data_IF_882260477084
#
_entry.id   IF_882260477084
#
_cell.length_a   1.000
_cell.length_b   1.000
_cell.length_c   1.000
_cell.angle_alpha   90.00
_cell.angle_beta   90.00
_cell.angle_gamma   90.00
#
_symmetry.space_group_name_H-M   'P 1'
#
loop_
_entity.id
_entity.type
_entity.pdbx_description
1 polymer ?
#
# COMPACT_ATOMS: atom_id res chain seq x y z
N UNK A 1 -13.77 11.82 -23.72
CA UNK A 1 -13.94 12.15 -21.89
C UNK A 1 -12.61 12.40 -21.08
N UNK A 2 -12.45 13.91 -20.66
CA UNK A 2 -10.90 14.22 -20.22
C UNK A 2 -10.46 13.62 -19.17
N UNK A 3 -10.61 12.04 -18.50
CA UNK A 3 -9.94 11.27 -17.96
C UNK A 3 -9.14 10.11 -18.97
N UNK A 4 -10.33 9.74 -20.08
CA UNK A 4 -9.42 8.90 -21.02
C UNK A 4 -8.50 9.98 -21.79
N UNK A 5 -8.64 10.99 -22.27
CA UNK A 5 -7.42 11.83 -22.65
C UNK A 5 -6.17 11.78 -21.51
N UNK A 6 -6.19 11.93 -20.51
CA UNK A 6 -5.03 12.05 -19.28
C UNK A 6 -4.75 10.63 -19.05
N UNK A 7 -5.27 9.74 -19.50
CA UNK A 7 -4.79 8.39 -19.29
C UNK A 7 -5.27 7.63 -20.28
N UNK A 8 -4.83 8.07 -21.95
CA UNK A 8 -4.26 8.08 -23.23
C UNK A 8 -3.17 8.74 -23.78
N UNK A 9 -2.99 9.84 -23.57
CA UNK A 9 -1.91 10.80 -23.93
C UNK A 9 -1.16 11.02 -22.82
N UNK A 10 0.14 10.20 -23.58
CA UNK A 10 1.73 10.33 -22.57
C UNK A 10 1.95 11.04 -21.91
N UNK A 11 1.99 12.52 -22.67
CA UNK A 11 2.51 13.97 -22.68
C UNK A 11 1.63 14.67 -21.63
N UNK A 12 0.37 14.57 -21.76
CA UNK A 12 -0.72 14.90 -20.87
C UNK A 12 -0.52 14.53 -19.45
N UNK A 13 -0.75 12.96 -19.75
CA UNK A 13 -0.21 12.39 -18.25
C UNK A 13 1.27 12.70 -17.37
N UNK A 14 2.28 12.63 -18.10
CA UNK A 14 3.48 13.36 -17.16
C UNK A 14 3.52 14.62 -16.93
N UNK A 15 2.71 15.65 -17.91
CA UNK A 15 2.56 16.92 -17.88
C UNK A 15 1.75 16.93 -16.29
N UNK A 16 1.08 16.72 -16.07
CA UNK A 16 0.21 16.88 -15.06
C UNK A 16 0.58 16.23 -13.84
N UNK A 17 1.47 15.25 -14.13
CA UNK A 17 2.30 14.82 -12.72
C UNK A 17 3.98 15.11 -12.18
N UNK A 18 4.14 15.83 -13.52
CA UNK A 18 5.65 16.48 -13.01
C UNK A 18 5.99 18.09 -13.25
N UNK A 19 4.64 18.69 -13.47
CA UNK A 19 4.09 20.00 -13.75
C UNK A 19 4.68 20.67 -15.20
N UNK A 20 5.30 21.99 -15.21
CA UNK A 20 5.50 22.89 -16.23
C UNK A 20 7.36 22.63 -16.56
N UNK A 21 7.76 22.34 -17.03
CA UNK A 21 9.32 22.74 -17.76
C UNK A 21 9.79 24.15 -17.25
N UNK A 22 10.83 23.99 -16.73
CA UNK A 22 12.00 25.22 -16.48
C UNK A 22 11.30 25.88 -14.77
N UNK A 23 10.34 25.44 -14.47
CA UNK A 23 9.38 25.23 -12.88
C UNK A 23 9.76 24.35 -12.06
N UNK A 24 9.10 23.40 -12.62
CA UNK A 24 8.64 21.99 -11.74
C UNK A 24 10.08 20.87 -12.63
N UNK A 25 10.65 21.08 -13.81
CA UNK A 25 11.81 19.90 -13.92
C UNK A 25 12.19 20.81 -15.15
N UNK A 26 13.47 20.31 -15.53
CA UNK A 26 14.27 20.55 -16.63
C UNK A 26 14.61 19.05 -18.11
N UNK A 27 14.60 19.38 -18.93
CA UNK A 27 14.86 18.12 -19.70
C UNK A 27 16.33 18.13 -19.82
N UNK A 28 17.03 16.94 -19.83
CA UNK A 28 18.41 16.55 -20.12
C UNK A 28 18.59 16.55 -21.28
N UNK A 29 19.75 17.37 -21.44
CA UNK A 29 19.95 17.28 -23.28
C UNK A 29 20.23 16.35 -23.72
N UNK A 30 20.12 16.10 -24.90
CA UNK A 30 20.44 14.77 -25.89
C UNK A 30 19.29 13.56 -25.37
N UNK A 31 18.68 13.67 -24.01
CA UNK A 31 18.14 11.96 -23.78
C UNK A 31 16.84 11.84 -24.26
N UNK A 32 16.01 12.99 -25.60
CA UNK A 32 14.80 12.84 -25.73
C UNK A 32 15.50 11.42 -26.98
N UNK A 33 14.34 10.31 -26.71
CA UNK A 33 13.94 8.89 -27.36
C UNK A 33 12.48 8.97 -27.74
N UNK A 34 12.08 8.39 -28.76
CA UNK A 34 10.61 8.20 -28.95
C UNK A 34 9.79 8.98 -27.98
N UNK A 35 10.03 10.76 -27.72
CA UNK A 35 8.84 11.45 -27.20
C UNK A 35 9.02 11.12 -25.34
N UNK A 36 10.28 10.61 -25.29
CA UNK A 36 10.61 10.39 -23.91
C UNK A 36 11.67 11.39 -23.40
N UNK A 37 11.63 12.49 -22.91
CA UNK A 37 12.79 12.88 -22.56
C UNK A 37 13.31 12.11 -20.81
N UNK A 38 14.13 12.28 -20.28
CA UNK A 38 14.79 12.29 -19.18
C UNK A 38 14.92 13.53 -18.96
N UNK A 39 14.25 14.02 -17.25
CA UNK A 39 13.84 14.81 -16.93
C UNK A 39 14.47 15.08 -15.24
N UNK A 40 15.05 16.44 -15.06
CA UNK A 40 15.34 16.42 -13.54
C UNK A 40 14.25 17.11 -13.07
N UNK A 41 13.16 16.65 -12.25
CA UNK A 41 12.37 17.16 -11.46
C UNK A 41 12.55 17.63 -10.25
N UNK A 42 12.12 19.02 -9.84
CA UNK A 42 12.63 19.45 -8.77
C UNK A 42 12.39 19.01 -7.16
N UNK A 43 13.48 18.87 -6.13
CA UNK A 43 12.91 18.56 -4.93
C UNK A 43 13.21 19.09 -3.86
N UNK A 44 12.50 18.77 -2.57
CA UNK A 44 12.84 19.18 -1.14
C UNK A 44 11.95 20.13 -1.11
N UNK A 45 12.20 21.68 -0.44
CA UNK A 45 12.00 22.47 -0.55
C UNK A 45 11.66 23.56 -1.85
N UNK A 46 12.07 23.18 -2.94
CA UNK A 46 11.66 23.86 -4.17
C UNK A 46 10.53 23.10 -4.88
N UNK A 47 10.21 22.38 -4.76
CA UNK A 47 9.79 21.04 -4.67
C UNK A 47 8.21 21.93 -4.81
N UNK A 48 7.50 22.50 -5.71
CA UNK A 48 6.28 23.56 -5.73
C UNK A 48 5.10 22.83 -6.29
N UNK A 49 5.23 21.54 -6.65
CA UNK A 49 3.81 20.75 -7.89
C UNK A 49 4.52 19.46 -7.94
N UNK A 50 3.60 18.65 -7.81
CA UNK A 50 3.54 17.35 -7.78
C UNK A 50 2.48 16.65 -7.87
N UNK A 51 1.80 15.29 -8.67
CA UNK A 51 0.84 15.04 -8.75
C UNK A 51 1.34 13.32 -8.83
N UNK A 52 0.54 11.85 -7.64
CA UNK A 52 1.23 11.02 -7.88
C UNK A 52 0.74 10.22 -9.45
N UNK A 53 1.93 9.88 -10.22
CA UNK A 53 1.33 9.00 -11.38
C UNK A 53 0.09 7.60 -11.21
N UNK A 54 0.32 7.34 -9.88
CA UNK A 54 -0.83 6.25 -9.72
C UNK A 54 -2.01 6.72 -9.58
N UNK A 55 -2.37 8.34 -9.46
CA UNK A 55 -3.64 8.92 -9.07
C UNK A 55 -3.86 9.58 -10.99
N UNK A 56 -2.94 9.68 -11.52
CA UNK A 56 -3.11 9.62 -13.27
C UNK A 56 -3.16 9.03 -14.14
N UNK A 57 -2.90 7.86 -13.81
CA UNK A 57 -2.49 6.73 -15.25
C UNK A 57 -1.56 6.01 -15.24
N UNK A 58 -0.90 5.13 -15.93
CA UNK A 58 -0.30 4.06 -16.24
C UNK A 58 0.75 4.28 -15.49
N UNK A 59 1.46 3.71 -14.50
CA UNK A 59 2.96 4.29 -14.08
C UNK A 59 3.91 3.92 -14.61
N UNK A 60 3.69 2.88 -15.91
CA UNK A 60 5.19 2.90 -16.58
C UNK A 60 5.04 3.59 -17.65
N UNK A 61 4.33 4.77 -18.37
CA UNK A 61 4.94 5.08 -19.00
C UNK A 61 4.91 6.52 -18.27
N UNK A 62 5.64 6.61 -17.48
CA UNK A 62 6.20 7.73 -17.11
C UNK A 62 7.50 7.95 -17.73
N UNK A 63 7.85 9.37 -17.76
CA UNK A 63 9.18 10.22 -18.49
C UNK A 63 10.35 9.63 -17.39
N UNK A 64 11.46 9.65 -17.81
CA UNK A 64 12.83 8.79 -16.54
C UNK A 64 12.97 9.77 -15.72
N UNK A 65 12.94 10.10 -14.56
CA UNK A 65 13.45 11.12 -14.23
C UNK A 65 14.27 10.67 -12.68
N UNK A 66 14.65 11.97 -12.19
CA UNK A 66 15.44 11.87 -10.50
C UNK A 66 14.23 10.83 -9.49
N UNK A 67 13.37 11.54 -9.79
CA UNK A 67 12.30 10.79 -8.77
C UNK A 67 11.81 8.97 -9.12
N UNK A 68 11.89 8.21 -10.12
CA UNK A 68 11.14 7.25 -10.96
C UNK A 68 12.07 7.52 -11.53
N UNK A 69 13.01 6.24 -11.93
CA UNK A 69 14.00 6.37 -13.17
C UNK A 69 13.16 5.08 -14.15
N UNK A 70 13.24 5.09 -15.28
CA UNK A 70 12.92 3.54 -15.99
C UNK A 70 13.17 2.41 -15.64
N UNK A 71 14.63 1.91 -15.35
CA UNK A 71 14.86 0.83 -14.41
C UNK A 71 14.68 0.65 -12.91
N UNK A 72 13.93 1.27 -11.88
CA UNK A 72 13.13 1.31 -10.91
C UNK A 72 11.68 1.03 -11.49
N UNK A 73 11.43 1.88 -12.20
CA UNK A 73 9.83 1.16 -12.93
C UNK A 73 10.19 -0.22 -13.52
N UNK A 74 10.41 -0.34 -14.29
CA UNK A 74 10.29 -2.11 -14.95
C UNK A 74 11.29 -3.04 -13.81
N UNK A 75 11.85 -2.49 -12.99
CA UNK A 75 11.82 -3.67 -11.71
C UNK A 75 10.91 -3.73 -10.58
N UNK A 76 9.68 -2.47 -10.37
CA UNK A 76 8.74 -2.63 -9.96
C UNK A 76 7.64 -3.24 -10.80
N UNK A 77 7.45 -3.39 -11.99
CA UNK A 77 6.62 -4.03 -12.64
C UNK A 77 6.80 -5.32 -12.90
N UNK A 78 8.43 -6.09 -13.23
CA UNK A 78 8.81 -7.05 -12.88
C UNK A 78 8.23 -7.82 -11.47
N UNK A 79 8.18 -7.02 -10.44
CA UNK A 79 7.89 -7.34 -9.08
C UNK A 79 6.38 -7.32 -8.75
N UNK A 80 5.67 -6.53 -9.43
CA UNK A 80 3.96 -6.99 -9.51
C UNK A 80 3.41 -8.16 -10.35
N UNK A 81 4.04 -8.13 -11.83
CA UNK A 81 3.85 -9.05 -12.66
C UNK A 81 3.93 -10.48 -11.94
N UNK A 82 5.20 -10.61 -11.13
CA UNK A 82 5.60 -11.81 -10.36
C UNK A 82 4.85 -12.01 -9.02
N UNK A 83 3.88 -11.10 -8.79
CA UNK A 83 3.40 -11.04 -6.95
C UNK A 83 2.62 -12.02 -7.42
N UNK A 84 2.88 -12.77 -5.98
CA UNK A 84 1.71 -13.88 -5.73
C UNK A 84 1.01 -13.28 -5.45
N UNK A 85 -0.56 -13.78 -5.36
CA UNK A 85 -2.18 -13.14 -5.26
C UNK A 85 -2.17 -13.87 -3.22
N UNK A 86 -2.34 -13.32 -2.23
CA UNK A 86 -2.88 -13.88 -1.00
C UNK A 86 -3.66 -15.43 -1.79
N UNK A 87 -3.96 -16.35 -1.02
CA UNK A 87 -4.82 -17.66 -1.08
C UNK A 87 -5.97 -16.90 0.01
N UNK A 88 -6.21 -15.95 0.78
CA UNK A 88 -6.75 -15.35 1.14
C UNK A 88 -7.78 -13.80 0.29
N UNK A 89 -7.14 -13.57 -0.88
CA UNK A 89 -7.42 -12.66 -1.18
C UNK A 89 -8.87 -12.40 -1.76
N UNK A 90 -9.51 -11.65 -1.56
CA UNK A 90 -10.85 -11.42 -1.26
C UNK A 90 -11.78 -11.88 -0.43
N UNK A 91 -11.28 -12.89 0.93
CA UNK A 91 -12.05 -13.01 1.76
C UNK A 91 -12.25 -11.60 2.82
N UNK A 92 -13.56 -11.50 3.16
CA UNK A 92 -14.10 -10.25 4.15
C UNK A 92 -14.41 -11.09 5.28
N UNK A 93 -13.92 -10.74 6.63
CA UNK A 93 -14.39 -11.00 8.10
C UNK A 93 -15.68 -10.80 8.27
N UNK A 94 -16.65 -11.48 8.57
CA UNK A 94 -18.21 -10.90 8.94
C UNK A 94 -18.20 -10.73 10.70
N UNK A 95 -18.21 -9.30 11.37
CA UNK A 95 -17.52 -9.47 13.02
C UNK A 95 -19.11 -9.69 13.90
N UNK A 96 -19.68 -9.74 12.87
CA UNK A 96 -21.40 -9.50 13.38
C UNK A 96 -21.37 -10.57 14.95
N UNK A 97 -21.20 -11.86 14.19
CA UNK A 97 -21.84 -12.91 15.19
C UNK A 97 -20.75 -12.97 16.35
N UNK A 98 -19.66 -11.99 16.50
CA UNK A 98 -18.58 -12.29 17.63
C UNK A 98 -17.97 -10.65 18.29
N UNK A 99 -19.07 -9.26 17.73
CA UNK A 99 -18.98 -8.39 17.79
C UNK A 99 -18.73 -7.85 19.52
N UNK A 100 -19.16 -8.76 20.44
CA UNK A 100 -18.98 -8.12 21.74
C UNK A 100 -17.56 -8.42 22.07
N UNK A 101 -17.12 -9.42 21.17
CA UNK A 101 -15.66 -10.66 21.69
C UNK A 101 -14.34 -9.19 21.34
N UNK A 102 -14.99 -8.89 19.74
CA UNK A 102 -13.87 -8.04 19.05
C UNK A 102 -13.94 -6.64 19.60
N UNK A 103 -14.87 -6.22 20.92
CA UNK A 103 -14.47 -5.18 21.25
C UNK A 103 -13.86 -5.16 22.69
N UNK A 104 -13.96 -6.35 23.19
CA UNK A 104 -13.23 -6.51 24.21
C UNK A 104 -11.54 -6.92 24.16
N UNK A 105 -11.69 -7.61 22.90
CA UNK A 105 -10.40 -7.70 22.34
C UNK A 105 -9.38 -6.52 21.89
N UNK A 106 -10.14 -5.97 21.37
CA UNK A 106 -9.49 -4.66 20.55
C UNK A 106 -9.58 -3.47 21.78
N UNK A 107 -9.88 -3.61 22.89
CA UNK A 107 -9.73 -2.51 24.03
C UNK A 107 -8.11 -2.97 24.81
N UNK A 108 -7.86 -4.52 24.90
CA UNK A 108 -6.36 -4.95 24.97
C UNK A 108 -6.05 -4.64 23.91
N UNK A 109 -6.07 -4.90 22.49
CA UNK A 109 -4.93 -4.12 21.67
C UNK A 109 -4.44 -2.98 21.81
N UNK A 110 -5.04 -2.33 22.16
CA UNK A 110 -5.02 -0.70 21.88
C UNK A 110 -4.11 -0.40 22.86
N UNK A 111 -4.39 -1.03 24.34
CA UNK A 111 -3.08 -1.04 24.95
C UNK A 111 -2.02 -1.64 24.90
N UNK A 112 -1.97 -2.62 24.59
CA UNK A 112 -0.51 -3.99 24.13
C UNK A 112 0.33 -3.49 23.54
N UNK A 113 -0.43 -3.39 22.21
CA UNK A 113 0.40 -3.18 20.63
C UNK A 113 1.19 -2.17 20.74
N UNK A 114 1.40 -0.88 21.13
CA UNK A 114 2.51 -0.22 21.33
C UNK A 114 3.71 -0.93 22.12
N UNK A 115 3.55 -1.30 23.42
CA UNK A 115 4.55 -1.88 23.93
C UNK A 115 5.00 -3.01 23.50
N UNK A 116 4.48 -4.16 23.01
CA UNK A 116 4.84 -5.04 22.14
C UNK A 116 5.26 -4.94 20.39
N UNK A 117 4.89 -3.54 20.19
CA UNK A 117 5.90 -2.86 18.78
C UNK A 117 7.34 -2.48 18.71
N UNK A 118 7.39 -1.83 20.50
CA UNK A 118 8.53 -0.84 20.36
C UNK A 118 9.55 -2.24 21.51
N UNK A 119 8.99 -3.15 21.61
CA UNK A 119 9.74 -4.01 22.77
C UNK A 119 9.97 -3.41 24.16
N UNK A 120 8.96 -2.65 24.75
CA UNK A 120 9.55 -1.29 25.83
C UNK A 120 8.79 -2.43 27.42
N UNK A 121 8.32 -3.77 27.25
CA UNK A 121 8.27 -4.01 28.77
C UNK A 121 9.56 -4.77 28.89
N UNK A 122 9.96 -4.67 30.35
CA UNK A 122 10.78 -5.03 30.86
C UNK A 122 11.04 -6.71 30.78
N UNK A 123 10.26 -7.64 30.51
CA UNK A 123 10.36 -9.23 30.64
C UNK A 123 8.72 -9.31 29.62
N UNK A 124 10.07 -9.61 28.47
CA UNK A 124 8.69 -10.14 27.23
C UNK A 124 7.70 -11.14 27.58
N UNK A 125 8.55 -12.30 28.29
CA UNK A 125 7.73 -13.70 28.17
C UNK A 125 6.76 -13.55 29.18
N UNK A 126 6.93 -13.14 30.79
CA UNK A 126 6.09 -12.70 31.17
C UNK A 126 4.82 -11.56 30.75
N UNK A 127 4.98 -10.76 30.56
CA UNK A 127 4.36 -9.90 29.76
C UNK A 127 3.34 -10.39 28.49
N UNK A 128 3.45 -11.39 27.73
CA UNK A 128 3.09 -12.28 26.63
C UNK A 128 2.56 -13.40 27.17
N UNK A 129 3.07 -13.51 28.12
CA UNK A 129 2.19 -14.94 29.53
C UNK A 129 0.60 -14.47 29.74
N UNK A 130 1.07 -12.94 30.30
CA UNK A 130 -0.39 -12.92 31.13
C UNK A 130 -1.43 -12.00 29.81
N UNK A 131 -1.04 -11.10 28.45
CA UNK A 131 -1.30 -10.79 27.83
C UNK A 131 -2.29 -12.04 26.46
N UNK A 132 -1.84 -13.01 26.68
CA UNK A 132 -2.44 -13.78 26.12
C UNK A 132 -3.70 -14.60 26.81
N UNK A 133 -3.47 -14.57 28.12
CA UNK A 133 -4.74 -14.84 28.81
C UNK A 133 -5.88 -13.83 29.49
N UNK A 134 -5.47 -12.73 29.33
CA UNK A 134 -6.78 -11.33 29.25
C UNK A 134 -7.26 -11.53 27.29
N UNK A 135 -6.34 -12.18 26.80
CA UNK A 135 -7.01 -12.04 24.79
C UNK A 135 -8.21 -13.26 25.00
N UNK A 136 -7.50 -14.61 25.58
CA UNK A 136 -8.25 -15.55 26.18
C UNK A 136 -9.65 -15.36 26.68
N UNK A 137 -9.36 -14.71 28.06
CA UNK A 137 -10.51 -14.02 28.63
C UNK A 137 -11.75 -13.29 28.20
N UNK A 138 -11.32 -12.38 26.95
CA UNK A 138 -11.46 -11.27 26.46
C UNK A 138 -12.55 -12.23 25.15
N UNK A 139 -12.09 -13.41 24.57
CA UNK A 139 -12.72 -13.98 23.87
C UNK A 139 -12.32 -14.43 22.75
N UNK A 140 -10.95 -14.52 22.57
CA UNK A 140 -10.23 -14.63 21.42
C UNK A 140 -10.39 -15.58 20.91
N UNK A 141 -10.60 -16.69 21.55
CA UNK A 141 -11.12 -18.31 21.26
C UNK A 141 -12.32 -18.33 19.89
N UNK A 142 -12.97 -17.54 20.65
CA UNK A 142 -14.53 -17.38 19.84
C UNK A 142 -14.58 -16.65 18.86
N UNK A 143 -13.28 -15.53 18.41
CA UNK A 143 -13.27 -15.09 17.43
C UNK A 143 -12.56 -15.74 16.39
N UNK A 144 -11.52 -16.38 17.04
CA UNK A 144 -10.57 -17.56 15.87
C UNK A 144 -11.19 -18.54 14.93
N UNK A 145 -12.09 -19.07 15.81
CA UNK A 145 -13.10 -19.94 15.78
C UNK A 145 -14.26 -19.45 14.92
N UNK A 146 -14.72 -18.63 14.69
CA UNK A 146 -15.55 -17.65 13.88
C UNK A 146 -15.30 -17.62 12.67
N UNK A 147 -13.96 -16.93 12.58
CA UNK A 147 -13.14 -16.52 11.31
C UNK A 147 -12.72 -17.68 10.37
N UNK A 148 -11.86 -19.08 11.34
CA UNK A 148 -11.89 -20.24 10.71
C UNK A 148 -13.36 -20.26 9.86
N UNK A 149 -14.46 -20.25 10.71
CA UNK A 149 -15.58 -21.06 9.98
C UNK A 149 -16.23 -20.72 8.66
N UNK A 150 -15.95 -19.10 8.87
CA UNK A 150 -16.19 -18.26 7.93
C UNK A 150 -15.71 -18.61 6.09
N UNK A 151 -14.01 -18.72 6.82
CA UNK A 151 -13.16 -18.87 6.01
C UNK A 151 -13.12 -20.11 5.42
N UNK A 152 -13.50 -21.34 6.14
CA UNK A 152 -13.82 -22.59 5.47
C UNK A 152 -14.65 -22.36 4.28
N UNK A 153 -16.13 -21.54 4.74
CA UNK A 153 -17.12 -21.51 3.63
C UNK A 153 -17.01 -20.74 2.34
N UNK A 154 -16.13 -19.79 2.60
CA UNK A 154 -15.64 -18.64 1.61
C UNK A 154 -15.14 -19.81 0.57
N UNK A 155 -14.07 -20.63 1.43
CA UNK A 155 -12.70 -21.93 0.53
C UNK A 155 -13.63 -22.16 -0.37
N UNK A 156 -14.93 -22.78 0.20
CA UNK A 156 -15.33 -23.91 -0.58
C UNK A 156 -16.24 -23.62 -2.15
N UNK A 157 -16.55 -22.22 -1.53
CA UNK A 157 -17.50 -21.48 -2.69
C UNK A 157 -16.84 -21.16 -3.53
N UNK A 158 -15.03 -20.67 -3.50
CA UNK A 158 -13.90 -19.79 -4.22
C UNK A 158 -12.66 -20.77 -4.86
N UNK A 159 -13.59 -22.52 -4.42
CA UNK A 159 -11.78 -23.30 -5.02
C UNK A 159 -12.74 -23.57 -6.15
#
# INVERSE_FOLDING_TARGET
MLLNEIWGDKYLLNTLAYGVEGKNYTVKSGTVKDDNPTIEATTGADQTWAIWHNWLGPLWDQWDSNWNSTAALQEMKKNNDNGKASGILGFIFNPEPVKTEIAQVSAIQKESNPILTTGSMPDFESYYTDLQKRLDAAGMDKIMAEAQKQFDAWKADNS
#
